data_IF_392385722628
#
_entry.id   IF_392385722628
#
_cell.length_a   1.000
_cell.length_b   1.000
_cell.length_c   1.000
_cell.angle_alpha   90.00
_cell.angle_beta   90.00
_cell.angle_gamma   90.00
#
_symmetry.space_group_name_H-M   'P 1'
#
loop_
_entity.id
_entity.type
_entity.pdbx_description
1 polymer ?
#
# COMPACT_ATOMS: atom_id res chain seq x y z
N UNK A 1 9.72 4.23 -4.75
CA UNK A 1 8.36 4.49 -6.13
C UNK A 1 7.60 5.83 -6.24
N UNK A 2 8.05 6.57 -7.84
CA UNK A 2 7.13 7.81 -8.04
C UNK A 2 6.21 7.73 -7.45
N UNK A 3 5.19 9.14 -7.81
CA UNK A 3 3.77 9.15 -7.47
C UNK A 3 3.03 8.72 -8.43
N UNK A 4 2.96 8.83 -9.77
CA UNK A 4 2.78 7.94 -10.74
C UNK A 4 2.39 6.47 -10.31
N UNK A 5 3.41 6.32 -9.98
CA UNK A 5 4.03 4.38 -9.34
C UNK A 5 2.38 3.94 -8.25
N UNK A 6 2.59 5.33 -6.99
CA UNK A 6 1.59 4.70 -5.94
C UNK A 6 0.54 5.32 -6.52
N UNK A 7 -0.11 6.10 -7.07
CA UNK A 7 -1.54 6.52 -7.66
C UNK A 7 -2.37 5.08 -8.65
N UNK A 8 -1.32 4.41 -9.75
CA UNK A 8 -1.95 3.39 -10.34
C UNK A 8 -1.94 2.20 -9.37
N UNK A 9 -1.10 1.93 -8.30
CA UNK A 9 -0.81 0.54 -7.47
C UNK A 9 -2.40 0.98 -6.59
N UNK A 10 -2.52 2.39 -5.88
CA UNK A 10 -3.17 2.47 -4.83
C UNK A 10 -4.83 2.08 -4.82
N UNK A 11 -4.61 1.63 -3.43
CA UNK A 11 -6.25 0.65 -3.14
C UNK A 11 -7.18 1.81 -1.81
N UNK A 12 -7.80 1.80 -1.83
CA UNK A 12 -8.76 2.41 -0.91
C UNK A 12 -8.36 1.96 0.55
N UNK A 13 -7.86 0.63 0.57
CA UNK A 13 -7.40 0.72 2.16
C UNK A 13 -6.13 0.88 2.88
N UNK A 14 -5.34 1.34 1.47
CA UNK A 14 -3.92 1.84 1.91
C UNK A 14 -3.98 3.06 2.25
N UNK A 15 -5.44 4.16 1.83
CA UNK A 15 -5.55 5.22 2.97
C UNK A 15 -6.16 5.17 4.49
N UNK A 16 -6.62 4.42 4.66
CA UNK A 16 -7.29 4.02 5.77
C UNK A 16 -5.74 3.48 6.63
N UNK A 17 -4.88 3.02 6.66
CA UNK A 17 -3.78 2.12 6.84
C UNK A 17 -3.10 3.56 6.91
N UNK A 18 -2.95 4.04 6.36
CA UNK A 18 -1.84 5.28 6.00
C UNK A 18 -2.38 6.36 7.52
N UNK A 19 -3.52 6.58 7.44
CA UNK A 19 -4.24 7.20 8.30
C UNK A 19 -3.47 6.81 9.56
N UNK A 20 -3.88 5.70 9.93
CA UNK A 20 -3.07 4.96 11.19
C UNK A 20 -1.86 5.10 11.44
N UNK A 21 -0.78 5.48 10.69
CA UNK A 21 0.80 5.60 10.62
C UNK A 21 0.77 6.58 11.20
N UNK A 22 -0.02 7.92 10.46
CA UNK A 22 0.76 9.49 10.88
C UNK A 22 -0.29 9.63 11.25
N UNK A 23 -1.01 9.08 12.11
CA UNK A 23 -2.14 9.78 13.02
C UNK A 23 -3.21 10.89 13.09
N UNK A 24 -3.49 10.82 11.58
CA UNK A 24 -4.32 11.29 10.88
C UNK A 24 -5.58 10.80 10.18
N UNK A 25 -6.77 11.40 9.91
CA UNK A 25 -7.86 10.66 8.80
C UNK A 25 -7.59 10.44 7.42
N UNK A 26 -8.01 9.52 7.18
CA UNK A 26 -8.07 9.00 5.62
C UNK A 26 -8.20 10.38 4.50
N UNK A 27 -9.04 11.19 5.02
CA UNK A 27 -9.41 12.47 4.06
C UNK A 27 -8.20 13.44 4.23
N UNK A 28 -7.59 13.71 5.09
CA UNK A 28 -6.09 13.72 5.40
C UNK A 28 -5.09 14.03 4.64
N UNK A 29 -4.91 11.98 4.43
CA UNK A 29 -4.12 11.78 3.43
C UNK A 29 -4.45 11.79 2.21
N UNK A 30 -5.75 11.97 1.88
CA UNK A 30 -6.15 11.88 0.26
C UNK A 30 -5.31 13.98 -0.41
N UNK A 31 -6.03 14.27 0.89
CA UNK A 31 -5.68 16.19 0.63
C UNK A 31 -4.12 16.18 0.67
N UNK A 32 -2.88 15.16 1.66
CA UNK A 32 -1.86 15.48 1.14
C UNK A 32 -0.93 14.86 0.49
N UNK A 33 -2.13 13.47 0.17
CA UNK A 33 -1.04 12.81 -1.08
C UNK A 33 -1.49 13.50 -2.02
N UNK A 34 -2.34 14.08 -2.76
CA UNK A 34 -2.69 15.01 -3.62
C UNK A 34 -1.50 16.60 -3.86
N UNK A 35 -1.01 16.88 -2.51
CA UNK A 35 -0.23 17.74 -2.24
C UNK A 35 1.26 17.64 -2.18
N UNK A 36 1.53 16.21 -2.73
CA UNK A 36 2.65 15.17 -3.39
C UNK A 36 3.41 15.80 -1.54
N UNK A 37 2.52 15.51 -0.26
CA UNK A 37 3.76 15.62 0.69
C UNK A 37 4.36 14.79 1.08
N UNK A 38 5.85 14.67 1.34
CA UNK A 38 6.94 13.26 1.54
C UNK A 38 6.47 12.79 2.53
N UNK A 39 5.86 13.00 3.40
CA UNK A 39 5.33 11.80 4.84
C UNK A 39 4.28 10.54 4.47
N UNK A 40 3.38 11.07 3.35
CA UNK A 40 2.42 10.24 3.11
C UNK A 40 3.09 9.78 1.74
N UNK A 41 3.83 10.59 1.03
CA UNK A 41 4.28 9.62 0.09
C UNK A 41 5.30 8.29 0.51
N UNK A 42 6.00 8.80 1.43
CA UNK A 42 6.74 7.48 1.87
C UNK A 42 5.91 6.25 2.97
N UNK A 43 4.65 7.15 3.46
CA UNK A 43 3.89 5.46 4.51
C UNK A 43 3.19 5.07 3.32
N UNK A 44 2.76 6.06 1.73
CA UNK A 44 2.20 4.91 0.56
C UNK A 44 3.16 3.79 0.52
N UNK A 45 4.00 4.73 -0.10
CA UNK A 45 5.26 3.74 -0.49
C UNK A 45 5.36 2.32 0.05
N UNK A 46 5.98 2.49 1.21
CA UNK A 46 5.66 1.47 2.72
C UNK A 46 4.89 0.23 2.18
N UNK A 47 3.49 0.61 2.53
CA UNK A 47 2.11 0.19 2.66
C UNK A 47 1.79 -0.69 1.16
N UNK A 48 2.06 -0.23 0.34
CA UNK A 48 2.13 -0.69 -1.20
C UNK A 48 2.96 -1.88 -1.18
N UNK A 49 3.95 -1.21 -1.10
CA UNK A 49 5.33 -2.72 -1.22
C UNK A 49 5.18 -3.68 -0.28
N UNK A 50 4.78 -3.70 0.95
CA UNK A 50 4.44 -4.73 1.61
C UNK A 50 3.00 -5.70 1.58
N UNK A 51 2.58 -4.67 1.13
CA UNK A 51 1.02 -5.62 0.37
C UNK A 51 1.21 -6.48 -0.71
N UNK A 52 2.23 -5.78 -1.97
CA UNK A 52 2.17 -6.66 -3.06
C UNK A 52 2.81 -7.96 -2.40
N UNK A 53 4.46 -7.56 -1.89
CA UNK A 53 4.97 -8.92 -0.92
C UNK A 53 4.38 -9.94 -0.53
N UNK A 54 3.21 -9.17 0.72
CA UNK A 54 2.28 -10.22 0.75
C UNK A 54 1.45 -11.01 -0.17
N UNK A 55 0.74 -10.86 -0.41
CA UNK A 55 0.27 -11.42 -2.07
C UNK A 55 0.84 -12.00 -2.55
N UNK A 56 2.12 -11.61 -3.28
CA UNK A 56 3.02 -12.86 -3.83
C UNK A 56 3.17 -13.95 -2.92
N UNK A 57 3.53 -13.90 -1.85
CA UNK A 57 3.78 -15.15 -0.54
C UNK A 57 2.50 -15.97 -0.05
N UNK A 58 1.85 -14.77 -0.54
CA UNK A 58 0.69 -15.83 -0.11
C UNK A 58 -0.03 -17.11 -1.16
N UNK A 59 0.22 -16.02 -2.58
CA UNK A 59 -0.18 -16.70 -3.85
C UNK A 59 1.26 -18.01 -3.96
N UNK A 60 2.26 -18.00 -3.65
CA UNK A 60 3.31 -18.89 -3.55
C UNK A 60 3.24 -19.80 -3.08
N UNK A 61 2.89 -19.82 -1.61
CA UNK A 61 2.55 -20.78 -0.72
C UNK A 61 1.48 -22.02 -1.41
N UNK A 62 0.16 -20.90 -1.72
CA UNK A 62 -1.19 -21.46 -2.08
C UNK A 62 -0.42 -22.69 -3.31
N UNK A 63 0.26 -22.25 -4.35
CA UNK A 63 0.72 -22.73 -5.86
C UNK A 63 1.51 -23.83 -4.91
N UNK A 64 2.70 -23.90 -4.11
CA UNK A 64 3.16 -25.07 -3.75
C UNK A 64 2.05 -26.31 -2.94
N UNK A 65 1.07 -25.58 -1.90
CA UNK A 65 0.91 -26.80 -1.50
C UNK A 65 -0.17 -27.33 -2.40
N UNK A 66 -0.81 -27.02 -3.48
CA UNK A 66 -1.66 -27.44 -4.41
C UNK A 66 -0.58 -28.35 -5.21
N UNK A 67 0.72 -28.81 -5.40
CA UNK A 67 1.57 -29.28 -6.50
C UNK A 67 2.14 -30.68 -5.68
N UNK A 68 1.60 -31.28 -4.35
CA UNK A 68 1.88 -32.28 -3.53
C UNK A 68 0.32 -32.87 -3.39
N UNK A 69 -0.03 -32.95 -3.74
CA UNK A 69 -1.78 -33.86 -4.12
C UNK A 69 -1.95 -34.30 -4.83
#
# INVERSE_FOLDING_TARGET
>A
MTTEQIKKKLQVGDYILASKMLKTTPENVRTRFNRNKPDVLDALSIIIINRENLIKEYRFRKISSVKDE
#
